data_IF_515644405772
#
_entry.id   IF_515644405772
#
_cell.length_a   1.000
_cell.length_b   1.000
_cell.length_c   1.000
_cell.angle_alpha   90.00
_cell.angle_beta   90.00
_cell.angle_gamma   90.00
#
_symmetry.space_group_name_H-M   'P 1'
#
loop_
_entity.id
_entity.type
_entity.pdbx_description
1 polymer ?
#
# COMPACT_ATOMS: atom_id res chain seq x y z
N UNK A 1 -15.98 12.83 -1.51
CA UNK A 1 -15.25 11.76 -2.45
C UNK A 1 -15.16 10.59 -1.19
N UNK A 2 -15.21 9.42 -1.66
CA UNK A 2 -15.05 8.05 -1.22
C UNK A 2 -13.56 8.11 -1.08
N UNK A 3 -12.85 7.43 -0.43
CA UNK A 3 -11.25 6.89 -0.22
C UNK A 3 -12.14 5.18 -0.29
N UNK A 4 -10.87 4.79 -1.13
CA UNK A 4 -11.26 3.00 -1.86
C UNK A 4 -11.36 2.57 -0.41
N UNK A 5 -12.37 1.20 -0.63
CA UNK A 5 -12.53 0.89 0.65
C UNK A 5 -12.65 -0.86 0.06
N UNK A 6 -12.65 -1.27 -1.36
CA UNK A 6 -13.10 -2.53 -1.46
C UNK A 6 -11.67 -3.01 -2.20
N UNK A 7 -11.56 -4.47 -2.41
CA UNK A 7 -10.50 -4.74 -2.87
C UNK A 7 -10.44 -4.05 -4.49
N UNK A 8 -11.34 -4.38 -5.29
CA UNK A 8 -11.22 -3.88 -6.51
C UNK A 8 -10.65 -2.37 -6.45
N UNK A 9 -11.40 -1.18 -6.20
CA UNK A 9 -11.43 -0.13 -5.87
C UNK A 9 -9.62 -0.04 -4.87
N UNK A 10 -9.36 -0.37 -4.24
CA UNK A 10 -8.05 -0.59 -3.50
C UNK A 10 -7.19 -0.83 -4.58
N UNK A 11 -7.41 -1.36 -4.92
CA UNK A 11 -5.84 -2.16 -6.25
C UNK A 11 -5.81 -0.95 -7.61
N UNK A 12 -7.05 -0.48 -8.04
CA UNK A 12 -7.16 0.09 -8.60
C UNK A 12 -6.28 1.53 -8.80
N UNK A 13 -6.52 2.18 -7.30
CA UNK A 13 -6.30 3.26 -6.86
C UNK A 13 -4.75 3.29 -6.46
N UNK A 14 -4.51 1.80 -5.89
CA UNK A 14 -3.32 1.83 -5.46
C UNK A 14 -1.96 1.80 -6.59
N UNK A 15 -2.39 1.23 -7.71
CA UNK A 15 -1.84 0.81 -9.24
C UNK A 15 -1.96 2.70 -9.14
N UNK A 16 -2.26 3.22 -9.29
CA UNK A 16 -3.22 4.72 -10.06
C UNK A 16 -1.41 5.69 -9.68
N UNK A 17 -1.82 5.84 -7.41
CA UNK A 17 -1.16 6.31 -7.16
C UNK A 17 0.69 5.72 -7.05
N UNK A 18 0.80 4.52 -7.66
CA UNK A 18 1.82 3.86 -7.94
C UNK A 18 3.01 4.85 -9.25
N UNK A 19 1.82 4.76 -10.32
CA UNK A 19 2.15 5.37 -11.67
C UNK A 19 2.02 6.73 -11.78
N UNK A 20 1.53 7.33 -10.90
CA UNK A 20 1.13 8.64 -10.63
C UNK A 20 2.48 9.65 -9.59
N UNK A 21 2.87 8.43 -9.17
CA UNK A 21 3.45 8.86 -8.24
C UNK A 21 2.83 10.45 -6.72
N UNK A 22 1.29 9.34 -6.89
CA UNK A 22 0.89 10.11 -5.63
C UNK A 22 0.77 9.04 -4.19
N UNK A 23 2.14 8.86 -3.98
CA UNK A 23 2.10 8.61 -2.39
C UNK A 23 3.11 8.68 -1.85
N UNK A 24 3.17 8.54 -0.33
CA UNK A 24 4.24 8.59 0.83
C UNK A 24 4.12 7.70 1.33
N UNK A 25 5.32 8.13 2.46
CA UNK A 25 5.56 6.57 2.87
C UNK A 25 5.01 6.88 4.79
N UNK A 26 4.94 6.28 5.32
CA UNK A 26 4.37 6.77 7.04
C UNK A 26 5.72 6.75 7.50
N UNK A 27 5.82 8.30 8.15
CA UNK A 27 7.14 8.45 9.00
C UNK A 27 6.93 7.57 10.45
N UNK A 28 8.19 6.61 10.56
CA UNK A 28 8.75 6.48 11.69
C UNK A 28 9.83 6.73 12.44
N UNK A 29 9.60 6.60 13.72
CA UNK A 29 10.85 7.17 14.64
C UNK A 29 11.76 5.86 14.75
N UNK A 30 11.29 4.52 14.20
CA UNK A 30 12.04 3.30 14.60
C UNK A 30 12.99 3.27 12.36
N UNK A 31 13.67 2.64 12.67
CA UNK A 31 14.63 1.98 10.93
C UNK A 31 13.30 1.50 10.25
N UNK A 32 13.09 1.91 9.48
CA UNK A 32 12.14 1.49 8.55
C UNK A 32 12.80 0.50 7.90
N UNK A 33 13.22 -0.56 8.16
CA UNK A 33 14.06 -1.33 6.85
C UNK A 33 12.98 -2.33 6.52
N UNK A 34 11.63 -2.54 7.15
CA UNK A 34 10.27 -3.27 6.35
C UNK A 34 9.80 -2.26 5.17
N UNK A 35 10.29 -1.52 4.97
CA UNK A 35 9.48 -0.25 4.07
C UNK A 35 10.89 -0.36 2.37
N UNK A 36 11.20 -1.54 1.65
CA UNK A 36 11.82 -0.86 0.89
C UNK A 36 11.62 -0.18 -0.18
N UNK A 37 10.03 -0.05 -0.52
CA UNK A 37 10.04 1.41 -1.28
C UNK A 37 10.50 2.66 -0.96
N UNK A 38 10.26 2.78 0.11
CA UNK A 38 11.24 3.72 0.80
C UNK A 38 12.35 4.24 0.80
N UNK A 39 13.04 3.11 1.08
CA UNK A 39 14.56 2.68 0.99
C UNK A 39 15.47 2.98 -0.42
N UNK A 40 14.08 2.86 -1.52
CA UNK A 40 14.66 2.83 -2.57
C UNK A 40 15.55 1.13 -2.94
N UNK A 41 15.42 0.32 -2.91
CA UNK A 41 15.41 -0.88 -2.89
C UNK A 41 14.70 -1.80 -3.76
N UNK A 42 13.07 -1.63 -3.64
CA UNK A 42 12.41 -1.95 -4.93
C UNK A 42 11.80 -0.74 -5.50
N UNK A 43 11.24 -0.72 -6.56
CA UNK A 43 10.80 0.22 -7.23
C UNK A 43 9.01 0.69 -6.60
N UNK A 44 8.91 1.39 -7.41
CA UNK A 44 7.57 1.85 -8.02
C UNK A 44 6.87 0.85 -8.85
N UNK A 45 7.47 1.27 -10.06
CA UNK A 45 7.06 0.11 -10.85
C UNK A 45 7.05 -1.52 -10.49
N UNK A 46 7.85 -2.18 -9.62
CA UNK A 46 8.29 -3.30 -9.26
C UNK A 46 7.02 -3.79 -7.97
N UNK A 47 6.41 -2.57 -7.56
CA UNK A 47 5.29 -2.92 -6.39
C UNK A 47 4.22 -2.97 -7.35
N UNK A 48 3.81 -1.92 -8.48
CA UNK A 48 2.71 -1.71 -9.13
C UNK A 48 2.39 -3.44 -10.06
N UNK A 49 3.78 -4.24 -10.45
CA UNK A 49 3.51 -5.50 -10.82
C UNK A 49 2.97 -6.25 -9.75
N UNK A 50 3.52 -6.56 -8.27
CA UNK A 50 3.20 -7.54 -7.53
C UNK A 50 1.55 -7.12 -7.16
N UNK A 51 1.43 -5.90 -7.20
CA UNK A 51 -0.37 -5.41 -7.18
C UNK A 51 -1.41 -5.97 -7.90
N UNK A 52 -0.78 -5.65 -9.20
CA UNK A 52 -1.12 -6.16 -10.35
C UNK A 52 -1.50 -7.90 -10.40
N UNK A 53 -0.67 -8.26 -10.03
CA UNK A 53 -0.49 -10.13 -9.68
C UNK A 53 -1.65 -10.56 -8.89
N UNK A 54 -2.18 -9.81 -8.19
CA UNK A 54 -2.56 -10.05 -7.12
C UNK A 54 -4.56 -10.36 -7.18
N UNK A 55 -5.32 -11.23 -6.89
CA UNK A 55 -6.34 -11.65 -6.80
C UNK A 55 -7.33 -11.67 -5.72
N UNK A 56 -7.11 -11.03 -4.78
CA UNK A 56 -7.86 -11.03 -4.04
C UNK A 56 -7.66 -11.73 -2.56
N UNK A 57 -7.16 -12.71 -3.06
CA UNK A 57 -7.26 -14.16 -2.12
C UNK A 57 -6.46 -13.86 -0.75
N UNK A 58 -5.32 -12.82 -1.16
CA UNK A 58 -4.39 -12.31 -0.18
C UNK A 58 -4.40 -11.10 0.03
N UNK A 59 -5.86 -10.41 0.30
CA UNK A 59 -5.96 -9.40 0.49
C UNK A 59 -6.42 -9.28 1.80
N UNK A 60 -6.43 -8.22 3.10
CA UNK A 60 -6.85 -8.00 3.90
C UNK A 60 -7.32 -6.46 4.69
N UNK A 61 -7.95 -6.10 5.33
CA UNK A 61 -7.88 -4.90 5.69
C UNK A 61 -8.48 -4.42 6.97
N UNK A 62 -7.77 -3.45 7.85
CA UNK A 62 -8.28 -3.57 8.98
C UNK A 62 -7.73 -2.03 9.67
N UNK A 63 -8.77 -1.63 11.12
CA UNK A 63 -8.04 -0.27 11.75
C UNK A 63 -6.87 -0.11 11.21
N UNK A 64 -6.62 1.05 11.15
CA UNK A 64 -5.06 1.95 11.32
C UNK A 64 -4.99 2.38 12.87
N UNK A 65 -3.86 1.51 13.73
CA UNK A 65 -3.29 1.66 15.07
C UNK A 65 -3.56 3.00 15.26
N UNK A 66 -3.38 3.63 14.93
CA UNK A 66 -3.19 5.16 15.81
C UNK A 66 -4.35 6.22 15.11
N UNK A 67 -4.92 5.95 14.14
CA UNK A 67 -6.48 6.18 13.56
C UNK A 67 -7.76 5.45 12.97
N UNK A 68 -8.44 5.00 14.05
CA UNK A 68 -9.24 4.16 14.03
C UNK A 68 -10.39 3.95 12.91
N UNK A 69 -10.41 4.97 12.35
CA UNK A 69 -11.22 5.52 11.38
C UNK A 69 -10.41 5.41 9.94
N UNK A 70 -9.30 5.05 9.93
CA UNK A 70 -8.89 4.93 8.53
C UNK A 70 -8.49 3.18 8.64
N UNK A 71 -8.83 2.71 6.92
CA UNK A 71 -8.64 1.46 7.17
C UNK A 71 -7.43 1.13 6.46
N UNK A 72 -6.28 0.26 7.23
CA UNK A 72 -5.11 -0.29 6.38
C UNK A 72 -5.36 -1.54 5.88
N UNK A 73 -5.04 -1.71 4.32
CA UNK A 73 -5.00 -2.64 3.73
C UNK A 73 -3.42 -3.24 3.48
N UNK A 74 -3.81 -4.43 3.19
CA UNK A 74 -2.65 -5.43 2.90
C UNK A 74 -2.72 -6.35 2.12
N UNK A 75 -1.90 -6.43 1.35
CA UNK A 75 -1.87 -7.31 0.12
C UNK A 75 -0.81 -8.00 -0.35
N UNK A 76 -0.43 -9.25 -0.36
CA UNK A 76 0.64 -10.11 -0.14
C UNK A 76 0.15 -10.64 -1.56
N UNK A 77 1.36 -11.27 -1.92
CA UNK A 77 1.49 -11.21 -3.73
C UNK A 77 3.33 -11.72 -3.87
N UNK A 78 3.22 -13.16 -4.39
CA UNK A 78 4.46 -13.29 -4.99
C UNK A 78 5.66 -13.58 -3.56
N UNK A 79 5.29 -13.63 -2.62
CA UNK A 79 6.17 -13.56 -1.76
C UNK A 79 6.43 -12.64 -0.67
N UNK A 80 5.38 -11.61 -1.37
CA UNK A 80 6.33 -10.08 -0.80
C UNK A 80 4.66 -9.32 -0.63
N UNK A 81 5.01 -8.21 0.38
CA UNK A 81 4.14 -7.96 1.57
C UNK A 81 4.07 -6.32 1.49
N UNK A 82 2.84 -5.87 0.88
CA UNK A 82 2.28 -4.60 0.88
C UNK A 82 1.14 -3.85 1.75
N UNK A 83 1.69 -2.99 2.40
CA UNK A 83 1.10 -2.56 3.48
C UNK A 83 1.03 -1.04 3.52
N UNK A 84 -0.45 -0.55 3.19
CA UNK A 84 -0.93 0.37 2.89
C UNK A 84 -2.19 1.35 3.56
N UNK A 85 -2.05 2.75 3.33
CA UNK A 85 -3.89 2.79 3.65
C UNK A 85 -4.13 4.34 2.37
N UNK A 86 -5.10 4.70 2.69
CA UNK A 86 -5.29 5.60 1.47
C UNK A 86 -5.89 7.42 2.05
N UNK A 87 -4.87 8.41 2.25
CA UNK A 87 -5.61 10.04 2.60
C UNK A 87 -6.54 10.41 0.99
N UNK A 88 -6.92 9.90 0.40
CA UNK A 88 -7.21 10.21 -0.86
C UNK A 88 -8.09 9.15 -1.71
N UNK A 89 -8.30 9.19 -2.91
CA UNK A 89 -8.46 8.91 -4.01
C UNK A 89 -7.31 9.33 -5.16
N UNK A 90 -6.24 8.94 -5.69
CA UNK A 90 -5.46 7.83 -5.40
C UNK A 90 -4.66 8.02 -3.73
N UNK A 91 -4.36 8.78 -3.43
CA UNK A 91 -3.44 9.27 -2.60
C UNK A 91 -3.38 8.05 -1.47
N UNK A 92 -2.04 8.21 -1.34
CA UNK A 92 -1.49 6.22 -0.97
C UNK A 92 -0.47 6.67 0.43
N UNK A 93 -0.19 6.43 1.25
CA UNK A 93 0.52 5.97 2.62
C UNK A 93 0.91 4.63 2.54
N UNK A 94 2.62 4.59 2.19
CA UNK A 94 3.08 3.06 2.25
C UNK A 94 3.43 2.98 3.44
N UNK A 95 2.93 1.65 4.25
CA UNK A 95 3.69 1.32 5.76
C UNK A 95 4.97 0.57 5.78
N UNK A 96 4.29 -0.53 4.89
CA UNK A 96 5.59 -1.78 4.51
C UNK A 96 5.14 -2.28 3.33
N UNK A 97 6.75 -2.50 2.59
CA UNK A 97 7.15 -3.31 1.48
C UNK A 97 7.65 -4.30 1.88
N UNK A 98 7.88 -5.76 1.99
CA UNK A 98 9.07 -6.58 2.43
C UNK A 98 8.90 -7.78 1.78
N UNK A 99 9.77 -8.62 1.71
CA UNK A 99 9.14 -9.90 1.79
C UNK A 99 8.96 -10.57 2.91
#
# INVERSE_FOLDING_TARGET
>A
MSIPSKYRQVKRAVISALRSGKFEHEARSAINVKNLLSTGQVTAQFVEVLVTKSDGTQYSSSPHHNAPAIDVHIIESGGWYVKFYFVGDPETVFISVHQ
#
